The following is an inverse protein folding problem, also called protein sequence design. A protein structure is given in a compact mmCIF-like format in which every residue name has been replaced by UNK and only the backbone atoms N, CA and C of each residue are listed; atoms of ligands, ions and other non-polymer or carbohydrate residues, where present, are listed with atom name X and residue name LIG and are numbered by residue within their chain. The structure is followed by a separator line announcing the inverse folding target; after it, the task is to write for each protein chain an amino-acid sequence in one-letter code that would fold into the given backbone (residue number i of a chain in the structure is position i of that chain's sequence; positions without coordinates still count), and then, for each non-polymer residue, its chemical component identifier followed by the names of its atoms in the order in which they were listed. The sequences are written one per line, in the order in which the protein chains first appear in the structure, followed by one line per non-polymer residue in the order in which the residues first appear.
data_IF_855085491703
#
_entry.id   IF_855085491703
#
_cell.length_a   1.000
_cell.length_b   1.000
_cell.length_c   1.000
_cell.angle_alpha   90.00
_cell.angle_beta   90.00
_cell.angle_gamma   90.00
#
_symmetry.space_group_name_H-M   'P 1'
#
loop_
_entity.id
_entity.type
_entity.pdbx_description
1 polymer ?
#
# COMPACT_ATOMS: atom_id res chain seq x y z
N UNK A 1 -8.63 -22.43 4.06
CA UNK A 1 -9.50 -21.12 3.66
C UNK A 1 -8.80 -19.95 4.82
N UNK A 2 -9.21 -19.04 3.99
CA UNK A 2 -8.16 -17.68 4.90
C UNK A 2 -9.17 -17.15 6.30
N UNK A 3 -8.65 -16.99 7.32
CA UNK A 3 -9.31 -16.94 8.32
C UNK A 3 -9.41 -15.10 8.27
N UNK A 4 -10.60 -14.29 9.37
CA UNK A 4 -10.17 -12.88 9.18
C UNK A 4 -9.59 -12.26 9.00
N UNK A 5 -8.52 -12.52 10.24
CA UNK A 5 -7.27 -12.20 10.69
C UNK A 5 -6.04 -12.36 9.35
N UNK A 6 -6.05 -13.46 8.78
CA UNK A 6 -5.44 -13.25 7.46
C UNK A 6 -5.81 -12.38 6.64
N UNK A 7 -6.96 -12.33 6.42
CA UNK A 7 -7.10 -11.10 6.08
C UNK A 7 -6.75 -9.76 6.07
N UNK A 8 -7.36 -9.55 7.08
CA UNK A 8 -6.52 -8.60 7.79
C UNK A 8 -5.13 -7.94 7.58
N UNK A 9 -4.16 -8.88 8.12
CA UNK A 9 -2.83 -8.78 7.67
C UNK A 9 -2.53 -8.50 6.17
N UNK A 10 -3.40 -9.21 5.31
CA UNK A 10 -3.29 -8.95 3.89
C UNK A 10 -3.72 -7.59 3.07
N UNK A 11 -4.41 -7.26 4.12
CA UNK A 11 -5.10 -6.15 3.79
C UNK A 11 -4.25 -5.18 2.69
N UNK A 12 -3.05 -4.91 3.05
CA UNK A 12 -2.20 -3.23 2.37
C UNK A 12 -2.11 -4.16 1.24
N UNK A 13 -1.48 -5.00 0.94
CA UNK A 13 -1.02 -6.17 0.04
C UNK A 13 -1.97 -6.07 -0.72
N UNK A 14 -3.31 -6.22 -0.52
CA UNK A 14 -4.19 -6.55 -1.74
C UNK A 14 -4.92 -5.00 -2.16
N UNK A 15 -5.07 -4.38 -1.60
CA UNK A 15 -5.08 -2.71 -1.71
C UNK A 15 -4.54 -2.27 -2.60
N UNK A 16 -2.84 -2.34 -2.52
CA UNK A 16 -2.02 -2.10 -3.25
C UNK A 16 -1.12 -2.99 -4.52
N UNK A 17 -2.15 -4.45 -4.73
CA UNK A 17 -1.67 -5.11 -5.99
C UNK A 17 -0.60 -6.03 -5.42
N UNK A 18 0.53 -6.01 -4.25
CA UNK A 18 1.10 -6.67 -4.37
C UNK A 18 1.53 -8.24 -4.04
N UNK A 19 0.06 -8.70 -3.85
CA UNK A 19 -0.36 -10.39 -3.96
C UNK A 19 -0.25 -10.90 -5.41
N UNK A 20 0.63 -11.96 -4.90
CA UNK A 20 0.61 -13.13 -6.05
C UNK A 20 -1.01 -13.22 -6.34
N UNK A 21 -1.55 -13.76 -8.08
CA UNK A 21 -2.46 -13.76 -8.38
C UNK A 21 -3.27 -14.74 -7.31
N UNK A 22 -2.94 -16.28 -7.09
CA UNK A 22 -3.07 -17.14 -6.20
C UNK A 22 -3.59 -16.54 -4.68
N UNK A 23 -2.78 -15.87 -4.27
CA UNK A 23 -3.27 -15.05 -3.24
C UNK A 23 -4.26 -13.85 -3.10
N UNK A 24 -4.26 -13.62 -3.82
CA UNK A 24 -5.71 -12.11 -4.38
C UNK A 24 -6.53 -13.33 -4.47
N UNK A 25 -6.76 -14.37 -5.41
CA UNK A 25 -8.18 -14.87 -5.43
C UNK A 25 -8.51 -15.95 -3.58
N UNK A 26 -7.92 -15.55 -3.19
CA UNK A 26 -8.16 -16.44 -1.43
C UNK A 26 -8.56 -15.04 -1.20
N UNK A 27 -8.31 -14.12 -1.25
CA UNK A 27 -8.33 -12.98 -0.52
C UNK A 27 -10.17 -12.85 -1.27
N UNK A 28 -10.17 -12.42 -2.15
CA UNK A 28 -11.59 -12.29 -3.13
C UNK A 28 -12.41 -13.51 -2.86
N UNK A 29 -12.29 -14.58 -2.51
CA UNK A 29 -12.79 -15.68 -2.19
C UNK A 29 -13.86 -15.53 -0.58
N UNK A 30 -12.80 -15.25 0.24
CA UNK A 30 -12.85 -14.70 1.91
C UNK A 30 -13.71 -13.37 1.75
N UNK A 31 -13.56 -12.09 0.48
CA UNK A 31 -14.43 -10.97 0.97
C UNK A 31 -16.11 -11.18 0.39
N UNK A 32 -16.11 -12.59 -0.45
CA UNK A 32 -17.41 -12.95 -0.97
C UNK A 32 -18.31 -13.15 -0.23
N UNK A 33 -17.87 -14.34 0.33
CA UNK A 33 -18.25 -14.96 2.14
C UNK A 33 -18.67 -14.19 3.21
N UNK A 34 -17.58 -13.45 3.68
CA UNK A 34 -17.27 -12.38 4.84
C UNK A 34 -17.74 -10.82 4.63
N UNK A 35 -19.07 -10.50 4.86
CA UNK A 35 -19.32 -9.15 4.74
C UNK A 35 -18.95 -8.50 6.07
N UNK A 36 -18.08 -8.72 6.79
CA UNK A 36 -17.13 -8.17 7.99
C UNK A 36 -16.05 -7.60 7.26
N UNK A 37 -15.39 -8.51 6.57
CA UNK A 37 -13.95 -8.32 5.53
C UNK A 37 -14.24 -7.43 4.47
N UNK A 38 -15.55 -7.09 4.11
CA UNK A 38 -15.77 -6.62 2.89
C UNK A 38 -15.73 -5.41 3.73
N UNK A 39 -16.43 -4.99 4.48
CA UNK A 39 -16.95 -3.84 5.48
C UNK A 39 -15.28 -3.07 5.65
N UNK A 40 -14.44 -4.19 6.32
CA UNK A 40 -12.99 -3.51 6.94
C UNK A 40 -12.36 -3.14 5.90
N UNK A 41 -12.57 -3.73 4.41
CA UNK A 41 -11.52 -3.43 3.40
C UNK A 41 -11.94 -1.50 2.78
N UNK A 42 -13.51 -1.63 2.94
CA UNK A 42 -13.72 -0.55 2.25
C UNK A 42 -13.75 0.66 3.14
N UNK A 43 -13.61 0.37 4.51
CA UNK A 43 -13.07 1.21 5.84
C UNK A 43 -11.74 1.93 5.16
N UNK A 44 -10.45 0.69 4.83
CA UNK A 44 -9.44 1.12 5.07
C UNK A 44 -9.12 2.02 3.13
N UNK A 45 -10.14 1.61 2.34
CA UNK A 45 -10.19 2.54 1.39
C UNK A 45 -10.67 3.83 1.79
N UNK A 46 -11.86 3.95 2.41
CA UNK A 46 -12.26 5.25 2.58
C UNK A 46 -11.40 5.89 3.67
N UNK A 47 -10.38 5.60 4.27
CA UNK A 47 -9.50 6.37 5.09
C UNK A 47 -8.13 6.30 4.38
N UNK A 48 -7.74 5.92 3.13
CA UNK A 48 -6.97 6.37 2.02
C UNK A 48 -7.53 7.51 1.06
N UNK A 49 -8.78 7.11 0.89
CA UNK A 49 -8.76 8.48 0.14
C UNK A 49 -8.89 9.74 0.45
N UNK A 50 -9.42 9.79 1.83
CA UNK A 50 -9.41 10.77 2.58
C UNK A 50 -8.06 11.00 2.63
N UNK A 51 -7.21 10.56 3.02
CA UNK A 51 -6.05 10.90 3.18
C UNK A 51 -5.20 11.77 2.04
N UNK A 52 -5.14 11.10 0.84
CA UNK A 52 -5.15 11.51 -0.55
C UNK A 52 -6.00 12.61 -1.13
N UNK A 53 -6.86 12.91 -0.26
CA UNK A 53 -7.69 14.54 -0.48
C UNK A 53 -7.01 15.95 0.51
N UNK A 54 -5.43 15.16 1.36
CA UNK A 54 -5.36 16.72 1.72
C UNK A 54 -4.56 17.32 1.16
N UNK A 55 -4.42 18.73 1.16
CA UNK A 55 -3.13 19.41 0.55
C UNK A 55 -1.82 19.07 0.87
N UNK A 56 -1.17 18.67 0.02
CA UNK A 56 0.17 18.06 -0.59
C UNK A 56 0.87 19.88 -0.10
N UNK A 57 1.63 19.43 0.85
CA UNK A 57 2.89 20.68 0.89
C UNK A 57 4.06 20.49 -0.36
N UNK A 58 3.85 22.13 -0.77
CA UNK A 58 5.21 22.04 -2.01
C UNK A 58 6.42 22.08 -1.18
N UNK A 59 7.23 20.89 -1.76
CA UNK A 59 8.29 20.93 -1.69
C UNK A 59 9.39 21.76 -1.59
N UNK A 60 10.04 22.31 -1.01
CA UNK A 60 11.01 23.75 -1.17
C UNK A 60 12.00 23.52 -2.32
N UNK A 61 11.88 24.39 -3.05
CA UNK A 61 12.52 25.00 -4.35
C UNK A 61 13.88 24.32 -4.60
N UNK A 62 14.53 24.14 -3.98
CA UNK A 62 16.05 23.42 -3.54
C UNK A 62 15.71 21.53 -3.95
N UNK A 63 14.73 21.61 -3.31
CA UNK A 63 14.38 19.56 -3.15
C UNK A 63 15.54 19.20 -4.04
N UNK A 64 15.07 19.28 -5.51
CA UNK A 64 15.37 18.39 -6.26
C UNK A 64 17.12 18.66 -6.57
N UNK A 65 17.78 19.90 -6.46
CA UNK A 65 19.27 19.92 -6.47
C UNK A 65 19.92 19.31 -5.44
N UNK A 66 19.33 19.49 -4.38
CA UNK A 66 19.41 18.50 -2.79
C UNK A 66 19.32 17.11 -2.88
N UNK A 67 18.43 16.48 -3.91
CA UNK A 67 18.05 14.93 -3.96
C UNK A 67 19.06 14.82 -5.00
N UNK A 68 19.55 14.93 -6.47
CA UNK A 68 20.37 14.81 -6.91
C UNK A 68 21.77 14.90 -6.37
N UNK A 69 21.99 15.55 -5.47
CA UNK A 69 23.21 15.87 -4.99
C UNK A 69 24.02 14.76 -4.25
N UNK A 70 22.85 14.79 -2.77
CA UNK A 70 22.84 13.00 -2.29
C UNK A 70 22.62 11.81 -3.01
N UNK A 71 22.13 11.83 -4.22
CA UNK A 71 21.95 10.39 -5.00
C UNK A 71 23.17 10.24 -5.67
N UNK A 72 23.98 11.22 -5.90
CA UNK A 72 25.76 11.21 -6.89
C UNK A 72 26.51 11.22 -5.76
N UNK A 73 26.15 11.50 -4.69
CA UNK A 73 26.68 11.05 -3.46
C UNK A 73 26.44 9.79 -2.63
N UNK A 74 26.05 8.73 -3.23
CA UNK A 74 25.87 7.79 -2.67
C UNK A 74 26.54 6.76 -3.37
N UNK A 75 27.40 6.00 -2.66
CA UNK A 75 28.21 4.69 -3.11
C UNK A 75 27.07 3.56 -3.45
N UNK A 76 27.43 3.14 -4.86
CA UNK A 76 26.45 2.10 -5.91
C UNK A 76 26.64 0.87 -4.74
N UNK A 77 24.95 0.85 -4.88
CA UNK A 77 24.55 0.16 -3.65
C UNK A 77 24.88 -1.29 -4.15
N UNK A 78 25.57 -2.05 -3.13
CA UNK A 78 26.37 -3.46 -3.21
C UNK A 78 25.11 -4.58 -3.95
N UNK A 79 25.09 -4.81 -4.86
CA UNK A 79 24.03 -6.34 -4.57
C UNK A 79 24.75 -7.15 -3.68
N UNK A 80 23.34 -7.77 -2.86
CA UNK A 80 23.77 -9.12 -2.09
C UNK A 80 23.46 -10.40 -2.59
#
# INVERSE_FOLDING_TARGET
MLTCRDVTELATDYMEGHLSPGARLRVRLHLFLCSMCRAYIDQLQKTRRLLRGLPLSTPPADLEARLIETAVALPPDRPG
#
